data_IF_095458292633
#
_entry.id   IF_095458292633
#
_cell.length_a   1.000
_cell.length_b   1.000
_cell.length_c   1.000
_cell.angle_alpha   90.00
_cell.angle_beta   90.00
_cell.angle_gamma   90.00
#
_symmetry.space_group_name_H-M   'P 1'
#
loop_
_entity.id
_entity.type
_entity.pdbx_description
1 polymer ?
#
# COMPACT_ATOMS: atom_id res chain seq x y z
N UNK A 1 -7.61 20.18 -39.57
CA UNK A 1 -8.21 20.68 -38.58
C UNK A 1 -7.09 20.12 -37.54
N UNK A 2 -6.00 21.37 -37.19
CA UNK A 2 -4.85 21.22 -36.36
C UNK A 2 -4.79 22.53 -35.38
N UNK A 3 -5.76 22.55 -34.54
CA UNK A 3 -5.99 23.71 -33.43
C UNK A 3 -6.43 22.50 -32.23
N UNK A 4 -6.72 21.31 -32.38
CA UNK A 4 -6.89 20.65 -31.20
C UNK A 4 -5.24 19.40 -30.96
N UNK A 5 -4.59 19.72 -31.35
CA UNK A 5 -3.02 18.69 -31.22
C UNK A 5 -2.60 19.73 -29.77
N UNK A 6 -2.92 20.63 -29.59
CA UNK A 6 -1.59 21.14 -28.10
C UNK A 6 -2.72 21.09 -27.50
N UNK A 7 -3.92 21.23 -27.62
CA UNK A 7 -5.18 20.80 -26.50
C UNK A 7 -4.86 19.31 -25.62
N UNK A 8 -4.67 18.52 -26.46
CA UNK A 8 -4.71 17.45 -26.31
C UNK A 8 -3.03 17.02 -25.53
N UNK A 9 -2.25 17.87 -26.07
CA UNK A 9 -0.66 17.90 -25.70
C UNK A 9 -0.67 18.15 -24.23
N UNK A 10 -1.61 19.27 -23.85
CA UNK A 10 -1.42 20.33 -22.31
C UNK A 10 -2.41 19.62 -21.45
N UNK A 11 -3.42 18.53 -22.00
CA UNK A 11 -4.53 17.40 -21.07
C UNK A 11 -3.07 16.48 -20.52
N UNK A 12 -2.66 15.95 -21.33
CA UNK A 12 -1.82 14.87 -20.85
C UNK A 12 -0.83 15.01 -19.87
N UNK A 13 -0.02 16.43 -19.99
CA UNK A 13 0.80 16.83 -19.09
C UNK A 13 -0.08 17.00 -17.66
N UNK A 14 -0.84 17.27 -17.64
CA UNK A 14 -1.75 17.24 -16.06
C UNK A 14 -2.14 16.08 -15.34
N UNK A 15 -2.33 15.37 -16.63
CA UNK A 15 -2.80 13.63 -15.87
C UNK A 15 -1.43 13.06 -14.81
N UNK A 16 -0.19 13.66 -15.40
CA UNK A 16 1.24 13.05 -15.15
C UNK A 16 1.65 13.46 -13.79
N UNK A 17 1.48 14.99 -13.62
CA UNK A 17 1.65 16.26 -12.01
C UNK A 17 0.84 15.60 -11.18
N UNK A 18 0.18 14.55 -10.79
CA UNK A 18 -0.11 14.10 -9.72
C UNK A 18 0.35 13.63 -8.38
N UNK A 19 1.52 12.86 -8.88
CA UNK A 19 2.48 12.44 -7.90
C UNK A 19 3.40 12.73 -7.43
N UNK A 20 3.26 12.99 -6.11
CA UNK A 20 4.13 13.76 -5.17
C UNK A 20 5.81 12.92 -4.90
N UNK A 21 6.92 13.22 -5.68
CA UNK A 21 7.82 11.86 -5.85
C UNK A 21 8.47 12.06 -4.32
N UNK A 22 8.32 12.72 -3.72
CA UNK A 22 9.42 13.07 -2.56
C UNK A 22 8.44 12.90 -0.79
N UNK A 23 7.79 11.89 -0.21
CA UNK A 23 7.27 12.31 1.13
C UNK A 23 7.98 11.78 1.98
N UNK A 24 8.33 12.92 2.62
CA UNK A 24 9.21 12.54 3.83
C UNK A 24 8.56 11.04 4.86
N UNK A 25 9.84 10.40 5.67
CA UNK A 25 9.24 9.52 5.95
C UNK A 25 8.46 9.67 7.19
N UNK A 26 8.73 10.92 8.09
CA UNK A 26 7.41 11.36 8.60
C UNK A 26 6.19 12.13 8.45
N UNK A 27 6.47 12.24 7.68
CA UNK A 27 5.00 12.88 6.67
C UNK A 27 3.88 11.87 6.72
N UNK A 28 4.71 10.63 6.43
CA UNK A 28 3.13 9.22 6.12
C UNK A 28 2.49 8.80 7.35
N UNK A 29 3.04 8.95 8.59
CA UNK A 29 2.74 9.02 9.48
C UNK A 29 1.00 9.87 9.88
N UNK A 30 0.64 11.03 9.04
CA UNK A 30 -0.48 11.68 9.46
C UNK A 30 -1.87 11.11 8.94
N UNK A 31 -0.91 10.24 7.71
CA UNK A 31 -2.33 9.47 6.56
C UNK A 31 -3.05 8.20 7.08
N UNK A 32 -1.21 7.35 7.60
CA UNK A 32 -1.80 6.23 8.34
C UNK A 32 -2.63 6.17 9.27
N UNK A 33 -3.47 5.53 9.54
CA UNK A 33 -4.36 5.95 10.68
C UNK A 33 -4.43 4.38 11.73
N UNK A 34 -4.35 4.23 12.53
CA UNK A 34 -4.45 2.93 13.32
C UNK A 34 -5.33 1.95 12.87
N UNK A 35 -6.24 2.03 11.92
CA UNK A 35 -7.53 1.08 11.84
C UNK A 35 -7.25 0.95 10.64
N UNK A 36 -6.41 1.51 9.46
CA UNK A 36 -5.97 0.91 8.11
C UNK A 36 -4.66 0.22 8.41
N UNK A 37 -4.50 -0.47 9.57
CA UNK A 37 -3.09 -1.64 9.68
C UNK A 37 -4.19 -2.79 9.38
N UNK A 38 -3.24 -3.66 8.42
CA UNK A 38 -3.69 -5.04 7.90
C UNK A 38 -3.92 -6.11 8.85
N UNK A 39 -3.80 -5.73 10.48
CA UNK A 39 -4.37 -6.24 11.11
C UNK A 39 -4.77 -6.20 12.48
N UNK A 40 -5.44 -5.00 12.87
CA UNK A 40 -6.14 -4.23 13.92
C UNK A 40 -6.35 -5.01 14.83
N UNK A 41 -6.54 -5.96 14.98
CA UNK A 41 -6.51 -7.28 16.26
C UNK A 41 -5.91 -8.11 15.79
N UNK A 42 -4.65 -8.13 16.90
CA UNK A 42 -3.57 -9.60 17.35
C UNK A 42 -4.29 -10.82 17.63
N UNK A 43 -5.17 -10.63 18.00
CA UNK A 43 -5.84 -11.93 18.66
C UNK A 43 -6.72 -12.90 17.50
N UNK A 44 -7.65 -11.95 16.93
CA UNK A 44 -8.54 -12.21 15.73
C UNK A 44 -6.93 -12.63 14.13
N UNK A 45 -5.92 -12.11 14.12
CA UNK A 45 -5.23 -12.56 13.06
C UNK A 45 -4.55 -13.61 13.85
N UNK A 46 -4.10 -13.77 14.87
CA UNK A 46 -3.44 -15.33 15.18
C UNK A 46 -4.31 -16.27 15.23
N UNK A 47 -5.70 -16.57 15.49
CA UNK A 47 -6.81 -16.99 15.29
C UNK A 47 -6.97 -17.12 14.21
N UNK A 48 -7.11 -16.16 12.79
CA UNK A 48 -7.02 -16.64 11.32
C UNK A 48 -5.88 -17.55 11.13
N UNK A 49 -4.73 -17.07 11.75
CA UNK A 49 -3.76 -17.81 11.08
C UNK A 49 -3.82 -18.78 11.44
N UNK A 50 -4.15 -19.42 12.43
CA UNK A 50 -4.07 -20.97 13.23
C UNK A 50 -5.14 -21.83 12.71
N UNK A 51 -6.37 -21.47 12.00
CA UNK A 51 -7.36 -21.94 11.11
C UNK A 51 -6.60 -22.16 9.91
N UNK A 52 -5.52 -21.40 9.00
CA UNK A 52 -5.24 -21.36 7.81
C UNK A 52 -3.94 -22.60 7.71
N UNK A 53 -3.18 -22.60 8.99
CA UNK A 53 -2.13 -23.81 9.27
C UNK A 53 -3.16 -25.39 9.51
N UNK A 54 -4.05 -25.23 9.93
CA UNK A 54 -4.61 -26.03 10.39
C UNK A 54 -5.30 -26.55 9.11
N UNK A 55 -6.34 -26.20 8.27
CA UNK A 55 -6.65 -26.34 7.00
C UNK A 55 -6.08 -26.24 5.49
N UNK A 56 -4.39 -25.56 6.03
CA UNK A 56 -4.09 -25.53 4.12
C UNK A 56 -2.44 -26.11 4.67
N UNK A 57 -2.06 -26.99 5.82
CA UNK A 57 -0.68 -27.00 6.17
C UNK A 57 0.78 -26.27 5.58
N UNK A 58 0.14 -25.02 5.26
CA UNK A 58 0.71 -23.76 4.30
C UNK A 58 2.38 -23.04 5.33
N UNK A 59 3.27 -24.18 5.17
CA UNK A 59 4.57 -23.71 5.56
C UNK A 59 5.11 -22.44 4.77
N UNK A 60 4.93 -21.12 4.85
CA UNK A 60 5.51 -19.54 4.53
C UNK A 60 4.44 -18.62 4.09
N UNK A 61 3.29 -19.21 4.43
CA UNK A 61 2.42 -17.59 3.73
C UNK A 61 1.84 -16.70 4.79
N UNK A 62 2.54 -16.01 5.51
CA UNK A 62 2.08 -14.95 6.42
C UNK A 62 3.22 -13.96 6.58
N UNK A 63 4.21 -14.33 6.11
CA UNK A 63 5.10 -12.57 6.42
C UNK A 63 5.23 -12.28 4.86
N UNK A 64 4.06 -11.66 4.07
CA UNK A 64 4.16 -11.05 2.94
C UNK A 64 4.43 -9.17 3.24
N UNK A 65 5.61 -9.10 3.52
CA UNK A 65 5.90 -7.77 3.17
C UNK A 65 4.63 -6.27 3.34
N UNK A 66 4.17 -6.13 4.47
CA UNK A 66 3.67 -4.82 5.40
C UNK A 66 4.44 -4.11 5.71
N UNK A 67 5.10 -3.50 4.79
CA UNK A 67 6.16 -2.06 5.27
C UNK A 67 6.43 -1.67 6.75
N UNK A 68 7.55 -2.43 7.22
CA UNK A 68 8.74 -2.31 8.33
C UNK A 68 10.18 -2.34 8.12
N UNK A 69 11.28 -1.72 7.95
CA UNK A 69 12.53 -2.03 7.75
C UNK A 69 12.95 -2.77 7.79
N UNK A 70 13.14 -3.51 7.18
CA UNK A 70 13.64 -4.97 7.63
C UNK A 70 14.91 -5.00 8.23
N UNK A 71 15.12 -4.86 9.31
CA UNK A 71 16.74 -5.50 10.34
C UNK A 71 15.91 -6.54 11.09
N UNK A 72 17.37 -7.45 10.97
CA UNK A 72 17.14 -8.26 12.11
C UNK A 72 17.83 -7.26 13.37
#
# INVERSE_FOLDING_TARGET
MPSTTPALCLGSILLVTGCAPNVMPWERGLLAKPHMAFQPNAIEASLRQHMLISKEASSGGHGGGGGGCGCN
#
